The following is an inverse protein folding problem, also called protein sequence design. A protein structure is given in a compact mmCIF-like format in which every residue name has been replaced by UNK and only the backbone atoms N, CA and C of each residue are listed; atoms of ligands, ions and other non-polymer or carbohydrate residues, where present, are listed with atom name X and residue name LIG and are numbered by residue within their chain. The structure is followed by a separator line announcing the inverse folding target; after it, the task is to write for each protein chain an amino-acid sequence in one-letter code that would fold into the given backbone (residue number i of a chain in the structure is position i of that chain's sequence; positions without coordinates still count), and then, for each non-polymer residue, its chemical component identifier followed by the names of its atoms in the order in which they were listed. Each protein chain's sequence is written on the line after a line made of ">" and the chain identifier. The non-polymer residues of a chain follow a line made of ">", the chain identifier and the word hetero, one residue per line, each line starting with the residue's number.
data_IF_810579896814
#
_entry.id   IF_810579896814
#
_cell.length_a   1.000
_cell.length_b   1.000
_cell.length_c   1.000
_cell.angle_alpha   90.00
_cell.angle_beta   90.00
_cell.angle_gamma   90.00
#
_symmetry.space_group_name_H-M   'P 1'
#
loop_
_entity.id
_entity.type
_entity.pdbx_description
1 polymer ?
#
# COMPACT_ATOMS: atom_id res chain seq x y z
N UNK A 1 -17.29 -3.07 -4.66
CA UNK A 1 -16.05 -4.25 -4.93
C UNK A 1 -15.40 -3.23 -4.12
N UNK A 2 -14.49 -4.40 -3.11
CA UNK A 2 -13.69 -3.96 -2.60
C UNK A 2 -12.10 -3.05 -3.05
N UNK A 3 -11.60 -2.29 -2.71
CA UNK A 3 -10.29 -1.27 -3.24
C UNK A 3 -9.00 -2.24 -3.07
N UNK A 4 -9.20 -2.85 -1.94
CA UNK A 4 -7.94 -4.46 -1.88
C UNK A 4 -8.18 -5.62 -1.50
N UNK A 5 -7.76 -6.64 -2.01
CA UNK A 5 -8.30 -7.70 -1.78
C UNK A 5 -6.71 -8.78 -1.07
N UNK A 6 -7.52 -9.13 0.49
CA UNK A 6 -6.47 -9.64 0.98
C UNK A 6 -6.58 -11.27 1.76
N UNK A 7 -5.50 -11.82 1.88
CA UNK A 7 -5.93 -13.61 1.28
C UNK A 7 -4.35 -13.97 2.30
N UNK A 8 -4.72 -14.87 3.28
CA UNK A 8 -3.75 -15.41 4.34
C UNK A 8 -3.27 -17.09 3.66
N UNK A 9 -2.57 -17.60 3.72
CA UNK A 9 -2.09 -19.01 3.49
C UNK A 9 -0.78 -19.29 3.63
N UNK A 10 -0.66 -20.44 4.37
CA UNK A 10 0.82 -20.97 5.14
C UNK A 10 1.68 -19.74 5.73
N UNK A 11 0.66 -18.65 6.24
CA UNK A 11 1.65 -18.07 7.58
C UNK A 11 2.35 -16.61 6.66
N UNK A 12 1.34 -16.70 5.12
CA UNK A 12 1.90 -15.47 4.58
C UNK A 12 0.56 -14.77 3.40
N UNK A 13 0.86 -13.58 4.12
CA UNK A 13 -0.66 -12.83 3.99
C UNK A 13 -0.20 -11.80 2.69
N UNK A 14 -0.99 -11.71 1.18
CA UNK A 14 -0.80 -11.25 0.51
C UNK A 14 -2.18 -9.72 0.40
N UNK A 15 -1.87 -8.86 0.37
CA UNK A 15 -2.57 -7.88 -0.12
C UNK A 15 -2.67 -7.01 -1.61
N UNK A 16 -3.50 -7.49 -2.16
CA UNK A 16 -3.48 -6.35 -3.77
C UNK A 16 -4.37 -5.48 -3.57
N UNK A 17 -3.95 -4.27 -4.15
CA UNK A 17 -4.17 -3.21 -4.46
C UNK A 17 -5.40 -3.83 -5.73
N UNK A 18 -6.42 -3.26 -5.71
CA UNK A 18 -7.55 -3.45 -6.80
C UNK A 18 -8.17 -2.14 -7.08
N UNK A 19 -7.63 -1.10 -7.31
CA UNK A 19 -8.32 -0.20 -7.61
C UNK A 19 -8.00 0.31 -9.26
N UNK A 20 -7.86 -0.26 -10.73
CA UNK A 20 -6.93 0.31 -11.46
C UNK A 20 -7.69 1.41 -12.35
N UNK A 21 -8.47 1.36 -12.03
CA UNK A 21 -9.32 2.49 -12.68
C UNK A 21 -9.00 3.90 -12.28
N UNK A 22 -7.99 4.13 -11.01
CA UNK A 22 -7.83 5.23 -10.28
C UNK A 22 -6.53 4.97 -10.04
N UNK A 23 -5.33 4.21 -10.77
CA UNK A 23 -4.33 3.80 -10.80
C UNK A 23 -4.01 3.45 -9.54
N UNK A 24 -5.22 2.71 -8.35
CA UNK A 24 -4.32 2.47 -7.04
C UNK A 24 -4.05 3.68 -6.03
N UNK A 25 -4.76 4.74 -6.32
CA UNK A 25 -4.98 6.36 -6.15
C UNK A 25 -4.95 5.56 -4.32
N UNK A 26 -4.03 6.22 -3.27
CA UNK A 26 -4.19 6.12 -2.11
C UNK A 26 -4.92 7.14 -1.41
N UNK A 27 -6.07 6.86 -1.65
CA UNK A 27 -7.55 7.19 -1.01
C UNK A 27 -7.58 6.82 0.95
N UNK A 28 -8.11 7.55 1.46
CA UNK A 28 -8.51 7.60 2.32
C UNK A 28 -9.51 6.18 2.64
N UNK A 29 -10.19 5.83 2.16
CA UNK A 29 -11.15 4.21 1.94
C UNK A 29 -10.01 2.89 1.86
N UNK A 30 -9.05 3.47 0.49
CA UNK A 30 -8.28 2.41 0.28
C UNK A 30 -7.14 2.27 1.16
N UNK A 31 -6.38 2.91 1.73
CA UNK A 31 -5.45 3.04 2.85
C UNK A 31 -6.29 2.26 4.14
N UNK A 32 -7.64 2.67 4.52
CA UNK A 32 -8.44 2.01 5.50
C UNK A 32 -8.54 1.13 4.97
N UNK A 33 -8.46 0.59 3.86
CA UNK A 33 -8.57 -1.24 3.57
C UNK A 33 -7.47 -1.98 4.25
N UNK A 34 -5.93 -1.07 3.59
CA UNK A 34 -4.59 -2.01 3.96
C UNK A 34 -4.67 -2.52 5.58
N UNK A 35 -4.79 -0.65 5.89
CA UNK A 35 -4.73 -0.88 7.34
C UNK A 35 -5.57 -2.19 8.15
N UNK A 36 -6.54 -2.32 8.00
CA UNK A 36 -7.69 -3.16 8.19
C UNK A 36 -6.62 -4.55 7.99
N UNK A 37 -6.37 -4.74 6.84
CA UNK A 37 -5.23 -5.95 6.24
C UNK A 37 -4.44 -6.34 7.27
N UNK A 38 -3.65 -5.29 7.52
CA UNK A 38 -2.52 -5.78 8.26
C UNK A 38 -3.26 -6.25 9.60
N UNK A 39 -3.76 -5.26 10.07
CA UNK A 39 -4.16 -5.90 11.53
C UNK A 39 -4.88 -7.33 11.58
N UNK A 40 -5.90 -7.57 10.33
CA UNK A 40 -6.00 -9.21 10.76
C UNK A 40 -4.90 -10.01 10.69
N UNK A 41 -4.04 -9.61 9.86
CA UNK A 41 -2.80 -10.35 10.00
C UNK A 41 -2.03 -10.77 11.05
N UNK A 42 -1.95 -9.60 11.69
CA UNK A 42 -1.18 -9.38 12.96
C UNK A 42 -1.86 -10.27 13.82
N UNK A 43 -3.22 -10.23 14.29
CA UNK A 43 -3.82 -11.10 15.04
C UNK A 43 -4.42 -12.73 14.29
N UNK A 44 -3.44 -12.93 13.19
CA UNK A 44 -3.31 -14.60 12.97
C UNK A 44 -2.21 -14.74 13.04
N UNK A 45 -0.73 -13.76 13.63
CA UNK A 45 0.23 -14.03 13.81
C UNK A 45 1.13 -14.37 12.42
N UNK A 46 0.47 -13.98 11.16
CA UNK A 46 1.22 -13.40 9.87
C UNK A 46 2.40 -13.90 10.10
N UNK A 47 3.59 -14.17 8.99
CA UNK A 47 4.94 -14.75 8.98
C UNK A 47 5.29 -13.79 8.25
N UNK A 48 4.86 -13.46 7.37
CA UNK A 48 5.27 -12.36 6.05
C UNK A 48 4.12 -11.66 5.28
N UNK A 49 4.08 -10.78 4.53
CA UNK A 49 2.90 -9.90 4.28
C UNK A 49 3.74 -9.41 2.76
N UNK A 50 2.83 -9.76 1.50
CA UNK A 50 3.09 -9.39 0.26
C UNK A 50 2.51 -8.30 -0.24
N UNK A 51 2.85 -6.80 0.00
CA UNK A 51 1.96 -5.54 -1.35
C UNK A 51 2.30 -5.88 -2.56
N UNK A 52 1.31 -5.69 -3.39
CA UNK A 52 1.25 -5.91 -4.38
C UNK A 52 0.36 -5.53 -5.25
N UNK A 53 0.25 -5.00 -6.83
CA UNK A 53 -1.18 -4.81 -7.57
C UNK A 53 -1.49 -5.83 -8.05
N UNK A 54 -2.74 -6.04 -8.66
CA UNK A 54 -3.18 -6.94 -9.65
C UNK A 54 -2.16 -7.31 -10.55
N UNK A 55 -1.79 -8.84 -11.26
CA UNK A 55 -1.31 -8.73 -12.33
C UNK A 55 -1.33 -7.87 -14.04
N UNK A 56 -0.44 -7.20 -14.29
CA UNK A 56 -0.58 -7.30 -15.64
C UNK A 56 -0.91 -5.36 -15.46
N UNK A 57 -1.19 -4.76 -14.28
CA UNK A 57 -1.12 -3.57 -14.35
C UNK A 57 -0.29 -2.77 -14.90
N UNK A 58 -0.50 -1.20 -15.11
CA UNK A 58 0.45 -0.49 -16.10
C UNK A 58 0.86 0.79 -14.39
N UNK A 59 0.09 0.73 -13.37
CA UNK A 59 1.05 1.55 -12.30
C UNK A 59 0.30 0.81 -11.06
N UNK A 60 1.47 0.63 -10.34
CA UNK A 60 1.10 -0.32 -9.24
C UNK A 60 0.49 0.80 -7.58
N UNK A 61 1.02 2.12 -8.06
CA UNK A 61 -0.05 3.32 -7.63
C UNK A 61 0.80 4.24 -7.97
N UNK A 62 -0.34 5.20 -8.40
CA UNK A 62 0.06 6.92 -8.42
C UNK A 62 -0.26 7.66 -7.12
N UNK A 63 0.44 6.91 -6.37
CA UNK A 63 0.41 7.78 -4.86
C UNK A 63 -0.79 8.61 -4.10
N UNK A 64 -1.16 9.30 -3.78
CA UNK A 64 -1.96 10.62 -3.00
C UNK A 64 -3.01 10.46 -3.89
N UNK A 65 -4.23 10.29 -3.60
CA UNK A 65 -5.61 10.76 -4.46
C UNK A 65 -5.78 12.71 -4.26
N UNK A 66 -5.30 13.21 -5.31
CA UNK A 66 -4.85 14.31 -5.53
C UNK A 66 -6.53 15.30 -5.32
N UNK A 67 -7.70 14.74 -5.52
CA UNK A 67 -8.78 14.86 -4.79
C UNK A 67 -9.11 15.01 -3.58
N UNK A 68 -8.36 14.37 -2.85
CA UNK A 68 -8.49 14.58 -1.39
C UNK A 68 -7.63 15.80 -0.75
N UNK A 69 -6.80 15.82 -1.52
CA UNK A 69 -5.56 17.15 -0.86
C UNK A 69 -6.59 18.19 -0.28
N UNK A 70 -5.91 19.16 0.41
CA UNK A 70 -6.66 20.29 1.26
C UNK A 70 -6.41 21.46 -0.52
N UNK A 71 -7.20 22.51 -0.87
CA UNK A 71 -7.04 23.49 -1.21
C UNK A 71 -5.77 24.17 -0.83
N UNK A 72 -5.75 24.37 -0.06
CA UNK A 72 -4.11 24.86 0.54
C UNK A 72 -3.43 23.67 1.28
N UNK A 73 -2.56 23.12 0.13
CA UNK A 73 -1.31 22.92 0.34
C UNK A 73 -0.81 22.38 2.06
N UNK A 74 -0.74 21.65 2.49
CA UNK A 74 0.23 21.97 3.74
C UNK A 74 1.26 20.88 3.54
N UNK A 75 2.55 21.31 3.67
CA UNK A 75 3.59 20.19 3.39
C UNK A 75 4.41 20.92 4.73
N UNK A 76 4.71 19.78 5.63
CA UNK A 76 4.61 18.04 5.75
C UNK A 76 3.37 18.34 6.49
N UNK A 77 2.87 16.63 5.21
CA UNK A 77 1.52 16.82 5.81
C UNK A 77 1.34 16.05 7.17
N UNK A 78 0.24 16.15 8.34
CA UNK A 78 -0.36 16.56 9.38
C UNK A 78 0.04 14.87 9.54
N UNK A 79 0.21 14.96 11.19
CA UNK A 79 0.58 13.01 11.80
C UNK A 79 -0.37 12.68 11.63
N UNK A 80 -1.75 12.48 11.59
CA UNK A 80 -2.76 12.01 11.13
C UNK A 80 -3.29 11.63 9.72
N UNK A 81 -2.54 12.02 8.98
CA UNK A 81 -2.67 12.22 7.50
C UNK A 81 -2.45 10.50 7.25
N UNK A 82 -3.48 10.09 6.52
CA UNK A 82 -3.90 8.77 6.37
C UNK A 82 -2.34 7.93 5.98
N UNK A 83 -1.90 8.38 5.13
CA UNK A 83 -0.70 8.25 4.51
C UNK A 83 0.47 7.99 4.95
N UNK A 84 0.35 8.94 6.20
CA UNK A 84 1.51 8.74 7.41
C UNK A 84 0.96 7.75 8.48
N UNK A 85 -0.32 7.91 8.37
CA UNK A 85 -0.60 6.57 9.32
C UNK A 85 -0.67 5.53 8.79
N UNK A 86 -0.50 4.86 7.86
CA UNK A 86 -0.08 3.78 6.81
C UNK A 86 1.39 3.37 6.58
N UNK A 87 2.00 4.66 6.57
CA UNK A 87 3.81 4.41 6.55
C UNK A 87 3.83 4.05 8.16
N UNK A 88 3.54 4.48 9.18
CA UNK A 88 3.74 3.83 10.77
C UNK A 88 3.25 2.35 10.93
N UNK A 89 1.87 1.97 10.26
CA UNK A 89 1.32 0.79 9.88
C UNK A 89 2.54 -0.40 9.74
N UNK A 90 3.56 0.10 8.65
CA UNK A 90 4.15 -0.84 7.74
C UNK A 90 5.25 -0.85 8.47
N UNK A 91 5.56 0.24 9.06
CA UNK A 91 7.04 0.04 9.78
C UNK A 91 7.16 -0.49 10.75
N UNK A 92 5.51 -0.56 11.67
CA UNK A 92 5.45 -1.27 12.91
C UNK A 92 5.19 -2.64 12.95
N UNK A 93 5.01 -3.21 11.66
CA UNK A 93 4.73 -4.35 11.74
C UNK A 93 5.60 -5.40 12.12
N UNK A 94 4.83 -6.43 13.14
CA UNK A 94 5.80 -7.00 13.83
C UNK A 94 6.21 -8.42 12.26
N UNK A 95 6.32 -8.69 11.11
CA UNK A 95 6.64 -9.89 10.10
C UNK A 95 6.72 -8.37 9.17
N UNK A 96 8.04 -9.12 8.07
CA UNK A 96 8.56 -8.83 6.88
C UNK A 96 7.47 -8.22 5.99
N UNK A 97 7.67 -7.21 5.38
CA UNK A 97 6.64 -6.62 4.41
C UNK A 97 7.24 -6.45 2.99
N UNK A 98 6.38 -7.42 1.97
CA UNK A 98 7.34 -7.19 1.12
C UNK A 98 6.64 -6.60 -0.71
N UNK A 99 7.35 -5.33 -0.67
CA UNK A 99 6.70 -4.58 -2.08
C UNK A 99 7.00 -5.47 -2.99
N UNK A 100 5.98 -5.82 -3.62
CA UNK A 100 5.88 -6.67 -5.13
C UNK A 100 5.83 -5.70 -6.15
N UNK A 101 6.63 -4.91 -6.69
CA UNK A 101 6.10 -3.77 -7.78
C UNK A 101 6.46 -3.96 -9.55
N UNK A 102 4.80 -3.75 -9.76
CA UNK A 102 5.23 -4.06 -11.30
C UNK A 102 4.42 -2.96 -12.48
N UNK A 103 5.04 -2.03 -12.90
CA UNK A 103 4.11 -0.91 -13.51
C UNK A 103 5.52 0.34 -12.77
N UNK A 104 4.22 1.44 -12.79
CA UNK A 104 4.32 3.04 -12.62
C UNK A 104 4.58 3.18 -10.85
N UNK A 105 5.18 3.71 -9.73
CA UNK A 105 5.49 3.82 -8.66
C UNK A 105 5.96 5.19 -8.53
N UNK A 106 4.73 6.10 -8.28
CA UNK A 106 5.03 7.79 -8.00
C UNK A 106 4.24 7.94 -6.76
N UNK A 107 5.10 9.39 -6.54
CA UNK A 107 4.67 10.29 -5.21
C UNK A 107 4.33 9.35 -4.04
N UNK A 108 3.20 9.52 -3.36
CA UNK A 108 3.10 8.37 -1.97
C UNK A 108 2.86 7.14 -2.41
N UNK A 109 3.35 6.58 -3.66
CA UNK A 109 3.35 4.95 -4.09
C UNK A 109 4.29 4.52 -3.26
N UNK A 110 5.46 5.75 -4.01
CA UNK A 110 6.87 5.66 -3.60
C UNK A 110 7.36 5.41 -2.21
N UNK A 111 6.62 6.10 -1.24
CA UNK A 111 6.61 6.64 0.18
C UNK A 111 6.37 5.24 1.14
N UNK A 112 5.24 5.02 0.18
CA UNK A 112 4.49 2.99 0.71
C UNK A 112 5.79 2.37 0.43
N UNK A 113 5.76 2.00 -0.30
CA UNK A 113 7.23 0.79 -0.87
C UNK A 113 8.47 0.88 -0.36
N UNK A 114 8.79 2.67 0.16
CA UNK A 114 10.26 2.73 0.76
C UNK A 114 10.47 2.18 2.21
N UNK A 115 8.81 2.25 2.65
CA UNK A 115 8.18 1.69 4.43
C UNK A 115 8.64 0.41 4.28
N UNK A 116 8.45 -0.39 2.97
CA UNK A 116 8.38 -1.90 3.53
C UNK A 116 9.99 -2.64 3.57
N UNK A 117 10.25 -3.30 4.10
CA UNK A 117 11.69 -4.45 4.29
C UNK A 117 12.09 -4.84 3.36
N UNK A 118 11.34 -5.25 2.11
CA UNK A 118 12.32 -5.53 0.89
C UNK A 118 11.18 -4.90 -0.40
N UNK A 119 12.30 -4.74 -1.45
CA UNK A 119 11.21 -4.21 -2.46
C UNK A 119 11.55 -5.02 -3.12
N UNK A 120 10.78 -5.77 -4.38
CA UNK A 120 11.39 -6.64 -5.25
C UNK A 120 10.42 -6.09 -6.86
N UNK A 121 11.09 -5.70 -7.75
CA UNK A 121 10.63 -5.02 -8.74
C UNK A 121 10.85 -5.79 -10.10
N UNK A 122 9.66 -6.03 -11.32
CA UNK A 122 10.25 -6.00 -12.11
C UNK A 122 10.61 -5.36 -13.00
N UNK A 123 11.81 -5.13 -14.25
CA UNK A 123 12.75 -4.98 -15.09
C UNK A 123 11.90 -3.26 -15.45
N UNK A 124 10.87 -3.21 -15.89
CA UNK A 124 10.07 -2.45 -16.67
C UNK A 124 9.40 -1.51 -15.53
N UNK A 125 9.75 -1.29 -13.91
CA UNK A 125 8.91 -0.75 -13.11
C UNK A 125 9.78 0.84 -12.76
N UNK A 126 8.85 1.60 -12.47
CA UNK A 126 9.29 3.33 -12.85
C UNK A 126 9.38 3.95 -11.72
#
# INVERSE_FOLDING_TARGET
>A
MPLVLAEAKDAIGVIVLNHPEKRNALSEALISEITAALEDFRAQSIRAVVLRAAAGVKVWSAGHDVSELPDRGRDPLGWGDSLRVLVRAIQEFPAPIIALIEGGVWGGGCEVAMACDILVATPDAT
#
